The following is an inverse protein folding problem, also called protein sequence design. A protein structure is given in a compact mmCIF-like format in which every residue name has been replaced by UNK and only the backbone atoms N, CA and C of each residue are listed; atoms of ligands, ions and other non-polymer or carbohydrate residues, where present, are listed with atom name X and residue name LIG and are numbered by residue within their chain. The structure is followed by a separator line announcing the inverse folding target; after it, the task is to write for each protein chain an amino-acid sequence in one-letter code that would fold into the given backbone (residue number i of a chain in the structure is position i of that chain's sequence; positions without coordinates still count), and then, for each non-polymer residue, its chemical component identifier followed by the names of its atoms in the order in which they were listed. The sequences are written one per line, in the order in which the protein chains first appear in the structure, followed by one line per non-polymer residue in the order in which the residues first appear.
data_IF_466064455916
#
_entry.id   IF_466064455916
#
_cell.length_a   1.000
_cell.length_b   1.000
_cell.length_c   1.000
_cell.angle_alpha   90.00
_cell.angle_beta   90.00
_cell.angle_gamma   90.00
#
_symmetry.space_group_name_H-M   'P 1'
#
loop_
_entity.id
_entity.type
_entity.pdbx_description
1 polymer ?
#
# COMPACT_ATOMS: atom_id res chain seq x y z
N UNK A 1 1.47 3.78 8.89
CA UNK A 1 1.58 4.30 7.54
C UNK A 1 1.21 2.79 6.85
N UNK A 2 -0.05 2.52 5.97
CA UNK A 2 -0.24 1.42 4.87
C UNK A 2 0.55 1.41 3.29
N UNK A 3 1.25 0.93 3.33
CA UNK A 3 1.98 0.56 3.02
C UNK A 3 1.48 -0.09 1.18
N UNK A 4 0.87 1.08 0.26
CA UNK A 4 0.63 0.35 -0.75
C UNK A 4 1.73 -0.56 -1.81
N UNK A 5 1.51 -2.18 -1.49
CA UNK A 5 2.03 -3.37 -2.16
C UNK A 5 0.83 -3.50 -3.29
N UNK A 6 1.55 -3.49 -4.47
CA UNK A 6 0.78 -4.73 -5.60
C UNK A 6 0.29 -5.39 -4.87
N UNK A 7 -0.88 -5.74 -5.17
CA UNK A 7 -1.17 -7.42 -4.55
C UNK A 7 -2.68 -8.07 -5.31
N UNK A 8 -2.24 -9.41 -5.65
CA UNK A 8 -3.59 -9.92 -6.69
C UNK A 8 -4.44 -10.10 -6.11
N UNK A 9 -5.43 -9.97 -6.44
CA UNK A 9 -6.93 -10.04 -6.19
C UNK A 9 -7.33 -11.66 -6.55
N UNK A 10 -7.71 -12.23 -6.01
CA UNK A 10 -8.67 -13.71 -6.56
C UNK A 10 -9.70 -13.89 -5.75
N UNK A 11 -9.98 -14.78 -6.23
CA UNK A 11 -11.93 -15.40 -5.82
C UNK A 11 -11.47 -16.88 -4.79
N UNK A 12 -10.22 -17.52 -4.66
CA UNK A 12 -9.64 -18.11 -3.77
C UNK A 12 -10.24 -18.00 -2.39
N UNK A 13 -10.63 -19.29 -1.93
CA UNK A 13 -11.63 -19.07 -0.78
C UNK A 13 -9.94 -19.04 0.50
N UNK A 14 -9.82 -17.52 0.60
CA UNK A 14 -9.11 -17.52 2.30
C UNK A 14 -10.18 -17.38 3.02
N UNK A 15 -9.86 -17.84 4.33
CA UNK A 15 -9.94 -17.61 5.58
C UNK A 15 -9.33 -17.52 6.79
N UNK A 16 -9.53 -17.09 7.84
CA UNK A 16 -8.50 -16.98 9.17
C UNK A 16 -8.13 -18.34 8.81
N UNK A 17 -6.38 -17.85 9.48
CA UNK A 17 -5.39 -19.20 9.42
C UNK A 17 -4.98 -19.86 8.17
N UNK A 18 -5.28 -18.94 6.91
CA UNK A 18 -4.74 -19.39 5.59
C UNK A 18 -3.62 -18.32 5.47
N UNK A 19 -3.83 -17.46 6.28
CA UNK A 19 -2.72 -16.17 6.22
C UNK A 19 -1.70 -16.31 6.31
N UNK A 20 -0.14 -16.31 4.93
CA UNK A 20 0.77 -16.74 5.09
C UNK A 20 0.82 -17.54 4.51
N UNK A 21 -0.10 -18.32 3.60
CA UNK A 21 -0.08 -19.58 3.31
C UNK A 21 -0.03 -19.59 1.99
N UNK A 22 0.70 -20.09 1.04
CA UNK A 22 0.91 -19.88 -0.26
C UNK A 22 -0.43 -20.21 -1.24
N UNK A 23 -0.28 -19.44 -2.40
CA UNK A 23 -1.33 -19.06 -3.28
C UNK A 23 -0.96 -19.97 -4.61
N UNK A 24 -1.07 -20.80 -5.13
CA UNK A 24 -0.60 -21.73 -6.13
C UNK A 24 -1.59 -21.43 -7.55
N UNK A 25 -0.59 -21.70 -8.44
CA UNK A 25 -1.40 -21.46 -10.04
C UNK A 25 -1.67 -23.13 -10.15
N UNK A 26 -2.61 -23.29 -11.48
CA UNK A 26 -2.88 -24.03 -12.46
C UNK A 26 -1.64 -25.42 -12.22
N UNK A 27 -0.41 -25.27 -12.42
CA UNK A 27 0.36 -25.97 -12.59
C UNK A 27 1.22 -26.37 -11.02
N UNK A 28 0.79 -26.02 -10.03
CA UNK A 28 1.38 -26.41 -8.56
C UNK A 28 2.40 -25.17 -8.11
N UNK A 29 2.28 -24.45 -8.76
CA UNK A 29 3.51 -23.44 -8.67
C UNK A 29 2.97 -22.25 -7.54
N UNK A 30 3.50 -21.61 -6.90
CA UNK A 30 3.18 -20.60 -6.02
C UNK A 30 3.42 -19.23 -6.43
N UNK A 31 2.59 -18.58 -6.71
CA UNK A 31 2.32 -17.14 -7.04
C UNK A 31 1.73 -15.75 -6.30
N UNK A 32 1.53 -16.13 -5.27
CA UNK A 32 1.84 -15.54 -3.76
C UNK A 32 1.75 -15.85 -2.44
N UNK A 33 1.22 -15.24 -1.27
CA UNK A 33 1.34 -15.23 -0.35
C UNK A 33 0.10 -15.15 0.34
N UNK A 34 -0.66 -15.27 0.91
CA UNK A 34 -1.91 -15.02 1.26
C UNK A 34 -2.10 -14.04 2.39
N UNK A 35 -2.91 -13.08 2.31
CA UNK A 35 -2.50 -11.56 3.22
C UNK A 35 -4.05 -11.54 3.76
N UNK A 36 -4.83 -11.11 2.92
CA UNK A 36 -6.25 -10.57 3.48
C UNK A 36 -7.34 -11.15 2.46
N UNK A 37 -8.58 -10.52 3.26
CA UNK A 37 -10.05 -10.94 2.37
C UNK A 37 -10.54 -9.27 2.66
N UNK A 38 -11.66 -8.88 1.99
CA UNK A 38 -12.50 -7.73 1.35
C UNK A 38 -13.63 -8.75 2.28
N UNK A 39 -13.86 -8.28 3.03
CA UNK A 39 -15.37 -9.00 4.17
C UNK A 39 -15.65 -8.06 5.09
N UNK A 40 -16.93 -7.48 5.54
CA UNK A 40 -17.58 -7.25 6.49
C UNK A 40 -18.00 -7.91 7.66
N UNK A 41 -17.80 -9.32 7.26
CA UNK A 41 -18.18 -10.30 8.44
C UNK A 41 -17.53 -10.72 9.32
N UNK A 42 -15.62 -10.55 8.53
CA UNK A 42 -14.94 -11.54 8.70
C UNK A 42 -14.58 -12.66 7.93
N UNK A 43 -15.43 -13.22 7.36
CA UNK A 43 -15.66 -14.44 6.49
C UNK A 43 -15.59 -14.04 5.65
N UNK A 44 -14.63 -15.01 4.05
CA UNK A 44 -14.74 -15.35 2.94
C UNK A 44 -16.09 -14.63 2.07
N UNK A 45 -15.58 -13.60 1.06
CA UNK A 45 -17.08 -12.81 0.64
C UNK A 45 -16.89 -12.74 -1.05
N UNK A 46 -15.82 -13.70 -1.41
CA UNK A 46 -15.29 -13.83 -3.04
C UNK A 46 -14.31 -12.66 -3.47
N UNK A 47 -13.70 -12.28 -1.93
CA UNK A 47 -12.34 -11.14 -2.87
C UNK A 47 -11.48 -11.62 -1.53
N UNK A 48 -10.39 -12.08 -2.13
CA UNK A 48 -9.24 -11.92 -1.60
C UNK A 48 -7.79 -11.47 -2.07
N UNK A 49 -6.92 -10.73 -1.07
CA UNK A 49 -5.65 -10.60 -1.63
C UNK A 49 -4.75 -11.33 -0.85
N UNK A 50 -3.45 -11.39 -2.54
CA UNK A 50 -2.07 -12.08 -2.05
C UNK A 50 -0.98 -11.31 -2.43
N UNK A 51 0.18 -11.52 -1.82
CA UNK A 51 1.54 -10.53 -2.33
C UNK A 51 1.65 -11.67 -3.02
N UNK A 52 2.70 -10.63 -4.31
CA UNK A 52 3.15 -11.75 -5.41
C UNK A 52 4.28 -12.44 -4.75
N UNK A 53 4.38 -13.01 -5.59
CA UNK A 53 6.04 -14.42 -4.96
C UNK A 53 6.80 -13.71 -4.90
N UNK A 54 7.20 -12.67 -6.15
CA UNK A 54 8.85 -11.83 -6.67
C UNK A 54 8.74 -10.96 -5.37
N UNK A 55 7.86 -10.22 -4.92
CA UNK A 55 7.48 -8.93 -3.58
C UNK A 55 8.46 -10.06 -2.28
N UNK A 56 7.23 -11.30 -2.07
CA UNK A 56 7.36 -11.66 -0.95
C UNK A 56 8.95 -12.73 -1.03
N UNK A 57 9.53 -13.20 -2.21
CA UNK A 57 10.73 -13.40 -2.26
C UNK A 57 12.23 -12.40 -2.08
N UNK A 58 11.95 -11.28 -2.89
CA UNK A 58 12.43 -10.31 -2.76
C UNK A 58 12.49 -9.51 -1.16
N UNK A 59 11.48 -9.83 -0.07
CA UNK A 59 11.40 -9.17 0.99
C UNK A 59 12.26 -10.08 2.09
N UNK A 60 11.95 -12.03 1.73
CA UNK A 60 12.91 -13.00 2.47
C UNK A 60 14.14 -12.86 2.05
N UNK A 61 14.83 -12.59 0.49
CA UNK A 61 16.04 -12.52 0.54
C UNK A 61 16.71 -10.92 1.43
N UNK A 62 16.03 -10.03 1.02
CA UNK A 62 16.82 -8.99 1.47
C UNK A 62 16.58 -9.15 3.46
N UNK A 63 15.78 -9.47 4.21
CA UNK A 63 15.52 -10.10 5.26
C UNK A 63 17.07 -10.81 5.98
N UNK A 64 17.31 -12.02 4.96
CA UNK A 64 18.43 -12.64 5.13
C UNK A 64 19.78 -12.50 4.79
N UNK A 65 20.14 -11.50 3.80
CA UNK A 65 21.09 -10.84 3.95
C UNK A 65 21.63 -9.62 4.08
N UNK A 66 20.57 -8.48 5.14
CA UNK A 66 20.93 -7.09 5.59
C UNK A 66 20.02 -7.25 7.21
N UNK A 67 19.12 -8.62 7.75
CA UNK A 67 18.59 -8.63 8.83
C UNK A 67 17.39 -7.51 8.96
N UNK A 68 17.19 -6.85 7.81
CA UNK A 68 16.20 -5.64 7.59
C UNK A 68 15.61 -5.42 6.28
N UNK A 69 14.28 -4.79 5.68
CA UNK A 69 14.21 -4.29 4.76
C UNK A 69 14.15 -2.93 4.65
N UNK A 70 15.35 -2.40 3.87
CA UNK A 70 15.26 -0.90 3.55
C UNK A 70 14.01 0.03 3.43
N UNK A 71 13.03 0.35 4.17
CA UNK A 71 12.43 0.82 3.59
C UNK A 71 12.50 2.32 3.49
N UNK A 72 12.41 3.36 2.34
CA UNK A 72 12.78 4.61 2.54
C UNK A 72 11.18 5.23 3.02
N UNK A 73 11.33 5.75 4.22
CA UNK A 73 9.92 6.72 4.80
C UNK A 73 10.27 8.16 4.59
N UNK A 74 9.56 8.84 3.77
CA UNK A 74 9.30 9.97 3.25
C UNK A 74 8.83 10.99 4.15
N UNK A 75 8.29 10.56 5.57
CA UNK A 75 7.80 11.39 6.71
C UNK A 75 6.39 12.14 6.26
N UNK A 76 5.58 11.79 5.31
CA UNK A 76 4.54 12.65 4.56
C UNK A 76 3.23 12.20 4.96
N UNK A 77 2.57 12.86 5.08
CA UNK A 77 0.75 12.41 4.97
C UNK A 77 0.00 13.13 4.26
N UNK A 78 -0.35 12.11 3.34
CA UNK A 78 -1.55 12.69 2.56
C UNK A 78 -2.52 11.55 2.05
N UNK A 79 -3.34 12.87 1.34
CA UNK A 79 -4.40 12.42 0.86
C UNK A 79 -4.90 12.73 -0.49
N UNK A 80 -6.18 11.94 -0.64
CA UNK A 80 -7.08 12.74 -1.95
C UNK A 80 -7.85 13.74 -1.60
N UNK A 81 -7.32 14.81 -2.78
CA UNK A 81 -7.81 15.85 -2.87
C UNK A 81 -9.53 16.39 -3.16
N UNK A 82 -10.11 16.78 -1.37
CA UNK A 82 -11.51 17.04 -1.36
C UNK A 82 -12.11 18.36 -2.51
N UNK A 83 -13.38 18.14 -2.51
CA UNK A 83 -13.79 19.39 -3.31
C UNK A 83 -13.29 20.67 -2.12
N UNK A 84 -13.87 20.93 -0.96
CA UNK A 84 -13.13 21.52 0.14
C UNK A 84 -11.53 22.23 -0.23
N UNK A 85 -10.77 20.89 0.04
CA UNK A 85 -9.48 21.47 -0.72
C UNK A 85 -9.26 22.03 -1.75
N UNK A 86 -9.62 21.90 -3.19
CA UNK A 86 -9.63 22.24 -4.32
C UNK A 86 -10.11 23.71 -4.29
N UNK A 87 -11.10 24.18 -3.40
CA UNK A 87 -11.75 25.29 -3.34
C UNK A 87 -11.16 26.24 -2.32
N UNK A 88 -9.94 25.63 -1.29
CA UNK A 88 -9.25 26.56 -0.45
C UNK A 88 -7.36 26.79 -1.40
N UNK A 89 -7.38 26.23 -2.31
CA UNK A 89 -6.42 26.34 -2.72
C UNK A 89 -6.33 26.56 -4.12
N UNK A 90 -8.11 27.20 -4.59
CA UNK A 90 -8.15 27.93 -5.81
C UNK A 90 -8.00 27.15 -7.21
N UNK A 91 -8.44 25.36 -6.78
CA UNK A 91 -8.19 24.99 -8.06
C UNK A 91 -9.85 24.62 -8.65
N UNK A 92 -10.67 25.25 -8.18
CA UNK A 92 -12.27 24.84 -8.76
C UNK A 92 -12.55 23.61 -8.69
N UNK A 93 -12.95 22.80 -9.86
CA UNK A 93 -13.38 21.42 -9.52
C UNK A 93 -12.24 20.40 -10.20
N UNK A 94 -11.02 21.03 -10.01
CA UNK A 94 -9.93 19.99 -10.19
C UNK A 94 -9.27 19.64 -8.88
N UNK A 95 -9.70 18.12 -8.99
CA UNK A 95 -9.32 17.06 -7.65
C UNK A 95 -8.25 16.11 -8.11
N UNK A 96 -7.57 16.31 -9.07
CA UNK A 96 -6.47 15.30 -9.93
C UNK A 96 -5.29 15.88 -8.81
N UNK A 97 -4.59 14.63 -8.34
CA UNK A 97 -3.39 14.59 -7.64
C UNK A 97 -4.01 14.29 -6.03
N UNK A 98 -2.44 14.41 -5.27
CA UNK A 98 -2.77 13.98 -4.14
C UNK A 98 -2.20 15.14 -2.98
N UNK A 99 -2.70 15.46 -2.50
CA UNK A 99 -2.49 16.60 -1.06
C UNK A 99 -1.44 16.07 -0.17
N UNK A 100 -0.79 17.21 0.01
CA UNK A 100 0.55 17.17 1.55
C UNK A 100 -1.02 17.94 2.44
N UNK A 101 -0.86 16.65 3.26
CA UNK A 101 -1.68 17.02 4.53
C UNK A 101 -0.66 17.79 5.64
N UNK A 102 0.68 16.88 6.24
CA UNK A 102 1.47 17.55 6.63
C UNK A 102 2.77 16.98 6.04
N UNK A 103 3.95 17.03 6.57
CA UNK A 103 5.18 16.78 7.07
C UNK A 103 5.83 16.77 8.14
N UNK A 104 6.65 15.54 7.80
CA UNK A 104 7.10 15.51 9.58
C UNK A 104 8.61 16.31 9.70
N UNK A 105 8.50 16.69 10.68
CA UNK A 105 9.79 17.54 10.94
C UNK A 105 11.02 16.68 10.97
N UNK A 106 12.43 17.42 10.58
CA UNK A 106 13.38 16.78 10.28
C UNK A 106 13.25 16.19 9.07
N UNK A 107 11.88 15.63 8.79
CA UNK A 107 11.98 14.28 8.16
C UNK A 107 12.83 14.37 6.58
N UNK A 108 12.55 13.25 5.80
CA UNK A 108 13.33 12.89 4.42
C UNK A 108 12.72 14.39 3.48
N UNK A 109 11.12 14.37 3.34
CA UNK A 109 10.30 14.99 2.36
C UNK A 109 10.45 16.99 2.95
N UNK A 110 10.58 17.08 4.22
CA UNK A 110 11.35 18.34 4.68
C UNK A 110 12.28 19.16 4.43
N UNK A 111 13.47 17.84 4.14
CA UNK A 111 14.76 18.61 4.00
C UNK A 111 15.05 18.57 2.38
N UNK A 112 13.64 17.93 1.68
CA UNK A 112 13.77 17.97 -0.27
C UNK A 112 12.52 18.89 -0.23
N UNK A 113 12.16 20.12 0.49
CA UNK A 113 11.25 20.88 0.21
C UNK A 113 10.14 21.04 0.42
N UNK A 114 9.16 19.37 0.31
CA UNK A 114 7.95 19.54 0.57
C UNK A 114 7.51 19.87 1.91
N UNK A 115 6.41 20.16 1.57
CA UNK A 115 5.33 21.34 2.60
C UNK A 115 4.17 20.82 3.07
N UNK A 116 3.26 21.00 3.68
CA UNK A 116 1.84 20.85 3.82
C UNK A 116 1.10 21.92 2.51
N UNK A 117 0.00 21.69 1.96
CA UNK A 117 -0.82 22.07 0.57
C UNK A 117 -0.02 21.91 -0.58
N UNK A 118 1.47 20.97 -0.36
CA UNK A 118 1.52 20.51 -1.93
C UNK A 118 0.65 19.99 -2.54
N UNK A 119 0.41 19.41 -3.44
CA UNK A 119 0.28 18.75 -4.64
C UNK A 119 1.03 18.10 -5.13
N UNK A 120 0.86 16.47 -5.15
CA UNK A 120 1.66 15.54 -5.76
C UNK A 120 0.85 14.87 -7.02
N UNK A 121 1.22 15.39 -8.39
CA UNK A 121 0.68 14.59 -9.27
C UNK A 121 1.15 13.41 -9.79
#
# INVERSE_FOLDING_TARGET
ADMLLPVFQTDTAINPGNSGGPLFDAAGRVVGVNQSIYSRSGAFAGIAFSIHINDAMWAANTLLSEGQIPWGLAGVIMNGMTDEDAARLGRGDNLSGVLVRDVAEDGPAQRAGLKADDIVL
#
